data_IF_916551917713
#
_entry.id   IF_916551917713
#
_cell.length_a   1.000
_cell.length_b   1.000
_cell.length_c   1.000
_cell.angle_alpha   90.00
_cell.angle_beta   90.00
_cell.angle_gamma   90.00
#
_symmetry.space_group_name_H-M   'P 1'
#
loop_
_entity.id
_entity.type
_entity.pdbx_description
1 polymer ?
#
# COMPACT_ATOMS: atom_id res chain seq x y z
N UNK A 1 -2.16 3.09 23.87
CA UNK A 1 -3.61 2.58 23.08
C UNK A 1 -3.71 0.76 23.41
N UNK A 2 -2.60 -0.13 22.17
CA UNK A 2 -3.28 -1.11 22.02
C UNK A 2 -3.17 -2.26 23.57
N UNK A 3 -2.26 -1.92 24.14
CA UNK A 3 -1.74 -2.89 25.31
C UNK A 3 -2.59 -1.69 26.62
N UNK A 4 -2.62 -0.81 26.64
CA UNK A 4 -2.72 -0.09 27.82
C UNK A 4 -4.25 0.05 27.86
N UNK A 5 -5.15 0.37 26.57
CA UNK A 5 -6.96 0.08 26.28
C UNK A 5 -7.35 -1.36 25.95
N UNK A 6 -6.36 -2.32 25.71
CA UNK A 6 -6.76 -3.43 25.76
C UNK A 6 -7.71 -3.41 24.07
N UNK A 7 -6.80 -2.90 23.19
CA UNK A 7 -8.01 -2.23 21.85
C UNK A 7 -7.59 -3.47 20.86
N UNK A 8 -8.70 -4.14 20.39
CA UNK A 8 -9.03 -5.36 19.48
C UNK A 8 -8.70 -4.68 18.10
N UNK A 9 -8.82 -3.95 17.92
CA UNK A 9 -8.31 -2.95 16.78
C UNK A 9 -7.32 -3.33 15.95
N UNK A 10 -7.10 -3.26 14.52
CA UNK A 10 -6.16 -4.17 13.29
C UNK A 10 -5.56 -1.78 13.22
N UNK A 11 -4.00 -2.63 13.56
CA UNK A 11 -3.11 -0.97 13.38
C UNK A 11 -2.60 -1.29 11.72
N UNK A 12 -2.66 -0.37 11.26
CA UNK A 12 -2.08 -0.22 9.51
C UNK A 12 -1.25 1.18 9.74
N UNK A 13 -0.12 0.68 9.23
CA UNK A 13 0.90 1.77 8.87
C UNK A 13 1.05 2.29 7.38
N UNK A 14 0.55 3.89 7.86
CA UNK A 14 0.59 4.58 6.43
C UNK A 14 1.56 4.67 6.01
N UNK A 15 2.20 4.59 4.89
CA UNK A 15 3.65 4.60 4.33
C UNK A 15 3.60 5.54 3.42
N UNK A 16 4.58 5.91 3.23
CA UNK A 16 4.74 7.19 2.05
C UNK A 16 6.07 7.04 1.65
N UNK A 17 7.00 6.79 0.39
CA UNK A 17 7.71 7.42 0.07
C UNK A 17 8.30 8.46 -0.18
N UNK A 18 9.52 8.80 -0.94
CA UNK A 18 9.85 10.15 -1.40
C UNK A 18 9.18 11.09 -2.52
N UNK A 19 8.72 10.10 -3.03
CA UNK A 19 8.02 10.59 -4.26
C UNK A 19 6.53 10.74 -4.34
N UNK A 20 6.12 10.56 -2.94
CA UNK A 20 4.44 11.10 -2.54
C UNK A 20 4.86 11.60 -0.97
N UNK A 21 5.90 12.07 -0.78
CA UNK A 21 6.12 13.08 0.39
C UNK A 21 5.44 14.30 0.63
N UNK A 22 5.00 14.92 1.49
CA UNK A 22 4.25 15.88 1.74
C UNK A 22 5.40 16.83 1.86
N UNK A 23 5.37 17.67 1.26
CA UNK A 23 5.87 19.32 1.88
C UNK A 23 6.36 19.81 2.98
N UNK A 24 5.34 19.73 3.97
CA UNK A 24 5.28 19.88 5.05
C UNK A 24 5.75 19.21 5.96
N UNK A 25 5.67 17.66 5.91
CA UNK A 25 6.26 16.57 6.64
C UNK A 25 7.75 16.07 6.04
N UNK A 26 8.24 16.02 6.56
CA UNK A 26 10.10 15.94 5.64
C UNK A 26 11.10 14.87 6.23
N UNK A 27 9.81 14.19 7.02
CA UNK A 27 10.45 12.69 7.77
C UNK A 27 10.81 11.48 6.86
N UNK A 28 12.23 11.29 6.78
CA UNK A 28 12.74 10.30 6.09
C UNK A 28 11.78 9.03 6.02
N UNK A 29 11.11 8.07 5.19
CA UNK A 29 10.51 6.97 5.67
C UNK A 29 11.35 5.46 4.57
N UNK A 30 12.13 6.22 4.28
CA UNK A 30 13.11 4.85 3.87
C UNK A 30 13.30 3.53 4.35
N UNK A 31 13.91 3.97 5.81
CA UNK A 31 13.87 2.49 6.52
C UNK A 31 12.58 1.92 6.48
N UNK A 32 11.38 2.45 7.09
CA UNK A 32 10.21 1.84 7.03
C UNK A 32 9.84 1.52 5.93
N UNK A 33 10.03 1.97 4.57
CA UNK A 33 10.16 0.96 3.58
C UNK A 33 11.04 -0.28 2.61
N UNK A 34 12.21 -0.18 3.79
CA UNK A 34 13.15 -0.88 3.72
C UNK A 34 13.21 -2.28 4.31
N UNK A 35 13.62 -4.07 3.85
CA UNK A 35 13.18 -4.98 4.07
C UNK A 35 13.52 -4.81 5.74
N UNK A 36 14.47 -4.62 6.34
CA UNK A 36 14.96 -4.37 7.97
C UNK A 36 13.50 -3.73 8.29
N UNK A 37 13.15 -2.40 7.78
CA UNK A 37 11.71 -1.88 8.54
C UNK A 37 10.76 -2.38 8.47
N UNK A 38 10.47 -3.35 7.16
CA UNK A 38 8.92 -3.83 7.14
C UNK A 38 9.43 -4.91 8.56
N UNK A 39 10.20 -5.91 8.46
CA UNK A 39 10.75 -6.27 9.35
C UNK A 39 10.08 -6.32 11.16
N UNK A 40 11.21 -5.11 11.22
CA UNK A 40 10.65 -4.56 12.55
C UNK A 40 9.38 -3.89 12.62
N UNK A 41 8.86 -3.15 11.38
CA UNK A 41 7.22 -2.91 11.62
C UNK A 41 5.88 -4.21 12.16
N UNK A 42 6.56 -5.31 11.38
CA UNK A 42 5.43 -6.19 11.66
C UNK A 42 5.84 -6.76 13.41
N UNK A 43 6.22 -6.59 13.59
CA UNK A 43 6.64 -6.62 15.39
C UNK A 43 5.03 -6.09 15.28
N UNK A 44 4.27 -4.83 15.34
CA UNK A 44 3.64 -4.26 15.86
C UNK A 44 2.24 -3.65 14.98
N UNK A 45 2.53 -4.13 14.23
CA UNK A 45 1.32 -3.81 13.23
C UNK A 45 0.33 -4.98 12.41
N UNK A 46 -0.46 -5.00 11.80
CA UNK A 46 -1.20 -5.92 11.44
C UNK A 46 -1.08 -6.04 9.83
N UNK A 47 -0.86 -4.42 9.25
CA UNK A 47 -0.75 -4.30 7.91
C UNK A 47 0.04 -3.19 7.79
N UNK A 48 0.10 -2.82 6.61
CA UNK A 48 0.82 -1.83 5.54
C UNK A 48 -0.04 -1.00 4.72
N UNK A 49 -0.04 -0.17 4.03
CA UNK A 49 -0.86 1.21 3.53
C UNK A 49 -0.30 2.11 2.65
N UNK A 50 0.42 1.64 1.92
CA UNK A 50 1.52 2.23 0.83
C UNK A 50 1.06 2.99 -0.01
N UNK A 51 1.41 4.65 -0.72
CA UNK A 51 0.75 4.32 -2.47
C UNK A 51 0.70 3.27 -2.80
N UNK A 52 -0.06 3.30 -3.97
CA UNK A 52 -0.04 2.05 -5.05
C UNK A 52 0.70 1.85 -5.84
N UNK A 53 1.63 2.86 -5.63
CA UNK A 53 2.81 2.81 -7.30
C UNK A 53 3.71 2.02 -6.20
N UNK A 54 3.98 2.26 -5.53
CA UNK A 54 4.81 1.71 -4.88
C UNK A 54 5.07 0.00 -4.43
N UNK A 55 4.00 -0.57 -4.96
CA UNK A 55 3.54 -1.86 -4.95
C UNK A 55 3.73 -2.77 -6.29
N UNK A 56 4.35 -2.13 -6.88
CA UNK A 56 5.08 -2.71 -7.99
C UNK A 56 6.34 -1.99 -8.94
N UNK A 57 6.96 -2.70 -9.77
CA UNK A 57 8.05 -2.54 -10.44
C UNK A 57 7.38 -2.41 -12.22
N UNK A 58 8.05 -0.69 -12.81
CA UNK A 58 7.79 -1.12 -14.61
C UNK A 58 8.98 -1.48 -14.89
N UNK A 59 8.47 -2.62 -15.92
CA UNK A 59 9.62 -3.25 -16.68
C UNK A 59 8.81 -3.33 -18.62
N UNK A 60 8.85 -4.24 -18.61
CA UNK A 60 8.40 -4.59 -20.02
C UNK A 60 6.57 -5.43 -19.85
N UNK A 61 6.78 -5.81 -18.30
CA UNK A 61 5.49 -6.21 -17.21
C UNK A 61 5.73 -5.34 -16.18
N UNK A 62 4.47 -5.40 -15.49
CA UNK A 62 4.43 -5.17 -14.28
C UNK A 62 4.42 -6.36 -13.11
N UNK A 63 5.18 -5.97 -12.27
CA UNK A 63 5.87 -7.12 -11.42
C UNK A 63 5.64 -6.52 -10.00
N UNK A 64 5.22 -7.36 -8.75
CA UNK A 64 5.61 -7.04 -7.62
C UNK A 64 6.83 -6.48 -7.08
N UNK A 65 6.13 -5.11 -6.27
CA UNK A 65 7.77 -4.37 -5.79
C UNK A 65 8.24 -5.25 -4.59
N UNK A 66 9.81 -4.89 -4.10
CA UNK A 66 10.44 -5.02 -3.51
C UNK A 66 9.60 -4.90 -2.16
N UNK A 67 8.81 -3.99 -1.95
CA UNK A 67 8.06 -3.53 -0.95
C UNK A 67 6.89 -4.64 -0.63
N UNK A 68 6.47 -4.76 -1.64
CA UNK A 68 5.32 -5.68 -1.41
C UNK A 68 5.50 -7.25 -1.44
N UNK A 69 6.53 -7.67 -1.86
CA UNK A 69 7.30 -9.20 -0.86
C UNK A 69 7.95 -8.78 0.20
N UNK A 70 8.39 -8.31 0.56
CA UNK A 70 8.74 -7.68 1.97
C UNK A 70 6.96 -8.33 2.92
N UNK A 71 6.52 -7.23 2.93
CA UNK A 71 4.99 -6.90 3.42
C UNK A 71 4.58 -8.92 3.30
N UNK A 72 4.47 -9.23 2.34
CA UNK A 72 3.65 -10.57 1.69
C UNK A 72 4.60 -11.57 2.87
N UNK A 73 6.02 -11.40 3.13
CA UNK A 73 6.82 -12.40 3.80
C UNK A 73 6.77 -12.79 5.26
N UNK A 74 6.06 -11.23 5.56
CA UNK A 74 6.10 -11.58 6.66
C UNK A 74 4.53 -11.22 7.54
N UNK A 75 3.80 -11.81 6.41
CA UNK A 75 1.88 -11.92 6.70
C UNK A 75 1.21 -10.65 6.90
N UNK A 76 1.85 -9.56 6.38
CA UNK A 76 1.04 -8.00 6.83
C UNK A 76 0.35 -8.25 5.68
N UNK A 77 -0.82 -7.43 6.03
CA UNK A 77 -2.25 -7.26 5.12
C UNK A 77 -1.42 -5.86 4.25
N UNK A 78 -2.38 -5.73 3.01
CA UNK A 78 -1.76 -4.53 2.11
C UNK A 78 -2.99 -3.60 2.02
N UNK A 79 -3.25 -2.52 2.24
CA UNK A 79 -3.79 -1.66 2.01
C UNK A 79 -3.64 -0.42 0.87
N UNK A 80 -3.71 -0.45 -0.11
CA UNK A 80 -2.94 0.53 -0.97
C UNK A 80 -3.84 2.19 -0.58
N UNK A 81 -3.52 3.43 -0.65
CA UNK A 81 -3.90 4.48 -1.04
C UNK A 81 -3.17 5.34 -2.17
N UNK A 82 -4.03 6.22 -2.72
CA UNK A 82 -5.62 6.33 -2.94
C UNK A 82 -5.93 5.85 -4.30
N UNK A 83 -6.75 5.26 -5.11
CA UNK A 83 -7.62 4.66 -5.80
C UNK A 83 -8.76 5.47 -6.42
N UNK A 84 -8.46 7.00 -7.77
CA UNK A 84 -9.25 7.61 -7.73
C UNK A 84 -9.48 7.42 -9.46
N UNK A 85 -10.79 7.49 -10.02
CA UNK A 85 -10.92 7.22 -11.39
C UNK A 85 -10.89 8.31 -12.25
N UNK A 86 -10.42 9.35 -11.51
CA UNK A 86 -10.36 11.03 -11.96
C UNK A 86 -9.21 11.53 -12.20
N UNK A 87 -7.94 10.67 -11.92
CA UNK A 87 -6.55 10.84 -11.37
C UNK A 87 -5.95 10.26 -12.51
N UNK A 88 -4.65 10.41 -13.18
CA UNK A 88 -3.68 9.94 -13.71
C UNK A 88 -3.45 8.78 -13.21
N UNK A 89 -3.97 7.38 -14.92
CA UNK A 89 -4.13 6.04 -14.70
C UNK A 89 -2.68 5.85 -14.96
N UNK A 90 -1.46 6.10 -15.72
CA UNK A 90 -0.70 5.58 -16.21
C UNK A 90 -0.06 4.61 -15.08
N UNK A 91 0.70 3.43 -15.15
CA UNK A 91 0.38 3.18 -16.55
C UNK A 91 -0.65 2.29 -16.98
N UNK A 92 -1.88 2.29 -16.13
CA UNK A 92 -2.81 1.24 -16.45
C UNK A 92 -3.78 2.40 -17.58
N UNK A 93 -4.77 1.64 -18.43
CA UNK A 93 -5.25 2.21 -19.28
C UNK A 93 -6.97 2.55 -19.17
N UNK A 94 -7.36 2.12 -18.31
CA UNK A 94 -8.56 2.47 -17.26
C UNK A 94 -8.55 2.29 -16.00
N UNK A 95 -9.51 3.18 -15.14
CA UNK A 95 -9.93 2.39 -13.30
C UNK A 95 -9.99 1.30 -13.46
N UNK A 96 -10.71 0.63 -14.83
CA UNK A 96 -10.81 -1.30 -13.94
C UNK A 96 -9.45 -2.01 -14.12
N UNK A 97 -8.55 -1.78 -15.14
CA UNK A 97 -7.29 -2.54 -15.54
C UNK A 97 -6.49 -2.21 -14.47
N UNK A 98 -6.60 -0.96 -13.96
CA UNK A 98 -5.85 -0.90 -12.39
C UNK A 98 -6.67 -1.62 -11.45
N UNK A 99 -7.78 -1.40 -11.18
CA UNK A 99 -8.42 -2.62 -10.09
C UNK A 99 -8.16 -3.86 -10.19
N UNK A 100 -8.16 -4.36 -11.51
CA UNK A 100 -7.66 -5.99 -12.00
C UNK A 100 -6.49 -6.43 -11.63
N UNK A 101 -5.51 -5.28 -12.15
CA UNK A 101 -3.89 -5.56 -11.14
C UNK A 101 -3.79 -5.85 -10.07
N UNK A 102 -4.52 -5.05 -9.27
CA UNK A 102 -4.28 -4.81 -8.03
C UNK A 102 -5.47 -5.84 -6.69
N UNK A 103 -6.48 -6.04 -7.54
CA UNK A 103 -7.09 -7.16 -6.69
C UNK A 103 -7.50 -8.57 -7.47
N UNK A 104 -6.92 -8.53 -8.68
CA UNK A 104 -6.79 -10.14 -9.13
C UNK A 104 -5.74 -10.37 -9.30
N UNK A 105 -4.74 -9.59 -9.80
CA UNK A 105 -2.85 -10.24 -10.01
C UNK A 105 -2.25 -10.10 -8.82
N UNK A 106 -2.47 -8.63 -8.13
CA UNK A 106 -1.62 -8.77 -6.58
C UNK A 106 -2.21 -8.91 -5.86
N UNK A 107 -3.69 -8.93 -5.66
CA UNK A 107 -4.63 -9.36 -4.25
C UNK A 107 -4.16 -8.85 -3.41
N UNK A 108 -4.59 -7.96 -3.07
CA UNK A 108 -4.39 -6.69 -2.08
C UNK A 108 -5.68 -6.95 -1.25
N UNK A 109 -5.29 -6.72 -0.13
CA UNK A 109 -6.56 -7.32 1.22
C UNK A 109 -7.85 -6.33 1.24
N UNK A 110 -7.46 -5.06 0.74
CA UNK A 110 -8.63 -3.64 0.79
C UNK A 110 -7.29 -3.13 0.04
N UNK A 111 -8.29 -1.33 -0.77
CA UNK A 111 -7.81 -0.56 -1.02
C UNK A 111 -8.76 0.61 -0.15
N UNK A 112 -7.84 1.79 -0.42
CA UNK A 112 -8.63 3.35 -0.13
C UNK A 112 -8.78 4.04 -1.59
N UNK A 113 -10.18 4.30 -1.74
CA UNK A 113 -10.67 4.74 -3.02
C UNK A 113 -11.71 5.83 -2.01
N UNK A 114 -11.16 7.00 -3.27
CA UNK A 114 -12.47 7.97 -3.46
C UNK A 114 -13.45 8.14 -4.32
N UNK A 115 -13.71 6.84 -4.81
CA UNK A 115 -15.35 6.27 -5.96
C UNK A 115 -15.30 4.94 -5.77
N UNK A 116 -16.15 4.48 -3.87
CA UNK A 116 -16.22 3.31 -3.62
C UNK A 116 -17.42 2.45 -4.59
N UNK A 117 -18.52 3.50 -5.30
CA UNK A 117 -19.15 2.86 -6.26
C UNK A 117 -18.39 2.04 -7.13
N UNK A 118 -17.48 2.47 -7.81
CA UNK A 118 -16.63 2.41 -8.90
C UNK A 118 -15.90 0.77 -8.00
N UNK A 119 -15.35 0.56 -7.22
CA UNK A 119 -14.86 -0.33 -6.59
C UNK A 119 -15.24 -1.71 -6.10
N UNK A 120 -16.91 -1.50 -5.67
CA UNK A 120 -17.91 -2.28 -5.41
C UNK A 120 -18.29 -2.98 -6.24
N UNK A 121 -18.63 -3.95 -6.76
CA UNK A 121 -19.40 -4.10 -7.75
C UNK A 121 -20.28 -5.34 -7.43
#
# INVERSE_FOLDING_TARGET
IRVQLKSDLKLVGLLSDENHRSIYNKNDFSYWTSEIGIEDMSTFVDGIGPHYSDLYEQGTTLKPSKLFNDARKHNLFIHPYTFRSDANLQPFATFDVMLEFYIDKLKVDGLFTDHPDKVVR
#
